data_IF_579706199991
#
_entry.id   IF_579706199991
#
_cell.length_a   1.000
_cell.length_b   1.000
_cell.length_c   1.000
_cell.angle_alpha   90.00
_cell.angle_beta   90.00
_cell.angle_gamma   90.00
#
_symmetry.space_group_name_H-M   'P 1'
#
loop_
_entity.id
_entity.type
_entity.pdbx_description
1 polymer ?
#
# COMPACT_ATOMS: atom_id res chain seq x y z
N UNK A 1 77.31 -4.12 4.80
CA UNK A 1 77.09 -5.12 5.71
C UNK A 1 76.51 -6.54 4.84
N UNK A 2 77.64 -6.70 4.79
CA UNK A 2 77.89 -8.45 5.46
C UNK A 2 76.39 -9.29 5.06
N UNK A 3 76.65 -9.96 3.80
CA UNK A 3 77.77 -11.13 3.45
C UNK A 3 76.76 -12.44 4.33
N UNK A 4 76.18 -13.34 4.04
CA UNK A 4 77.03 -14.91 4.54
C UNK A 4 75.75 -15.65 4.29
N UNK A 5 75.79 -16.92 3.48
CA UNK A 5 77.24 -17.54 3.10
C UNK A 5 76.50 -18.79 2.31
N UNK A 6 76.65 -19.16 0.98
CA UNK A 6 77.12 -20.18 0.41
C UNK A 6 76.01 -21.78 0.35
N UNK A 7 76.29 -22.32 -0.77
CA UNK A 7 76.65 -23.73 -1.26
C UNK A 7 75.77 -25.04 -0.48
N UNK A 8 74.98 -25.78 -1.16
CA UNK A 8 75.46 -26.52 -2.78
C UNK A 8 75.97 -27.59 -2.49
N UNK A 9 75.80 -29.39 -3.49
CA UNK A 9 75.82 -29.93 -3.24
C UNK A 9 75.35 -30.88 -4.95
N UNK A 10 76.12 -30.96 -5.51
CA UNK A 10 75.59 -31.77 -6.73
C UNK A 10 74.73 -32.94 -6.96
N UNK A 11 74.45 -32.99 -8.24
CA UNK A 11 73.94 -34.30 -9.22
C UNK A 11 74.73 -35.96 -9.19
N UNK A 12 73.86 -36.96 -8.77
CA UNK A 12 73.93 -37.88 -9.73
C UNK A 12 73.36 -38.88 -9.36
N UNK A 13 72.66 -39.77 -10.54
CA UNK A 13 72.04 -40.73 -10.65
C UNK A 13 71.77 -41.50 -9.27
N UNK A 14 70.45 -42.60 -9.83
CA UNK A 14 70.24 -43.66 -9.72
C UNK A 14 68.96 -43.68 -9.68
N UNK A 15 68.24 -44.68 -10.89
CA UNK A 15 67.22 -45.22 -11.18
C UNK A 15 66.76 -46.13 -10.57
N UNK A 16 65.34 -46.62 -9.90
CA UNK A 16 64.45 -47.02 -9.92
C UNK A 16 62.47 -47.01 -9.86
N UNK A 17 62.14 -47.77 -11.36
CA UNK A 17 60.85 -47.09 -12.06
C UNK A 17 59.86 -47.77 -10.39
N UNK A 18 58.70 -47.48 -9.75
CA UNK A 18 57.59 -47.54 -9.57
C UNK A 18 56.32 -47.10 -10.44
N UNK A 19 55.76 -48.31 -11.22
CA UNK A 19 54.91 -47.46 -11.62
C UNK A 19 53.50 -46.84 -10.65
N UNK A 20 52.48 -46.10 -10.94
CA UNK A 20 51.24 -45.72 -10.69
C UNK A 20 50.65 -45.34 -11.74
N UNK A 21 49.67 -46.29 -12.63
CA UNK A 21 48.88 -45.80 -13.68
C UNK A 21 48.07 -44.85 -13.21
N UNK A 22 47.98 -43.06 -13.93
CA UNK A 22 47.37 -42.34 -13.53
C UNK A 22 46.13 -42.57 -15.14
N UNK A 23 45.26 -43.30 -14.87
CA UNK A 23 44.38 -43.16 -16.16
C UNK A 23 43.92 -41.28 -15.90
N UNK A 24 43.93 -40.80 -17.13
CA UNK A 24 43.74 -39.40 -17.92
C UNK A 24 42.14 -39.58 -18.06
N UNK A 25 41.22 -39.67 -17.07
CA UNK A 25 39.84 -38.84 -17.12
C UNK A 25 39.74 -37.47 -18.14
N UNK A 26 39.32 -37.68 -19.26
CA UNK A 26 39.05 -37.21 -20.44
C UNK A 26 38.26 -35.76 -19.54
N UNK A 27 38.70 -34.42 -19.93
CA UNK A 27 38.10 -33.43 -18.88
C UNK A 27 37.04 -32.67 -20.12
N UNK A 28 36.09 -32.90 -20.17
CA UNK A 28 34.79 -33.00 -20.84
C UNK A 28 34.09 -31.47 -20.02
N UNK A 29 34.61 -30.26 -20.82
CA UNK A 29 33.46 -29.46 -20.69
C UNK A 29 32.58 -29.55 -20.83
N UNK A 30 31.77 -29.24 -19.74
CA UNK A 30 30.75 -29.40 -19.98
C UNK A 30 30.41 -27.66 -19.86
N UNK A 31 29.83 -27.24 -20.65
CA UNK A 31 28.89 -25.76 -21.39
C UNK A 31 27.99 -25.82 -19.96
N UNK A 32 27.88 -25.07 -19.34
CA UNK A 32 26.84 -24.63 -18.32
C UNK A 32 25.99 -23.93 -19.01
N UNK A 33 24.79 -24.55 -19.72
CA UNK A 33 24.23 -23.60 -20.52
C UNK A 33 23.61 -22.94 -19.41
N UNK A 34 23.77 -21.56 -19.34
CA UNK A 34 22.93 -20.63 -18.07
C UNK A 34 21.50 -20.79 -18.20
N UNK A 35 20.71 -21.13 -17.69
CA UNK A 35 19.15 -21.06 -18.04
C UNK A 35 18.76 -20.09 -18.03
N UNK A 36 18.00 -19.48 -18.69
CA UNK A 36 17.44 -18.45 -19.27
C UNK A 36 16.81 -17.65 -17.78
N UNK A 37 17.65 -16.46 -17.48
CA UNK A 37 16.81 -15.68 -15.95
C UNK A 37 15.78 -15.76 -16.36
N UNK A 38 14.67 -16.29 -15.37
CA UNK A 38 13.60 -15.83 -15.20
C UNK A 38 13.12 -14.59 -14.88
N UNK A 39 12.27 -13.76 -16.40
CA UNK A 39 12.01 -12.41 -16.00
C UNK A 39 11.45 -12.50 -14.83
N UNK A 40 11.64 -11.20 -14.16
CA UNK A 40 11.12 -11.04 -12.81
C UNK A 40 9.63 -10.86 -13.23
N UNK A 41 8.45 -11.56 -12.63
CA UNK A 41 6.97 -11.21 -12.94
C UNK A 41 6.40 -9.79 -12.84
N UNK A 42 6.16 -9.22 -13.56
CA UNK A 42 5.75 -7.91 -13.56
C UNK A 42 4.68 -7.75 -12.33
N UNK A 43 5.13 -7.25 -11.20
CA UNK A 43 4.24 -6.99 -10.18
C UNK A 43 3.20 -5.74 -10.43
N UNK A 44 2.02 -6.98 -10.18
CA UNK A 44 0.45 -6.18 -10.62
C UNK A 44 0.37 -4.67 -9.85
N UNK A 45 0.24 -3.70 -10.13
CA UNK A 45 -0.51 -2.34 -9.52
C UNK A 45 -1.14 -2.53 -8.38
N UNK A 46 -0.62 -2.07 -7.28
CA UNK A 46 -1.52 -1.75 -6.30
C UNK A 46 -2.96 -1.46 -6.64
N UNK A 47 -3.85 -2.66 -6.11
CA UNK A 47 -5.00 -2.00 -5.84
C UNK A 47 -5.50 -0.89 -5.41
N UNK A 48 -5.84 0.32 -5.91
CA UNK A 48 -6.13 1.77 -5.33
C UNK A 48 -7.09 1.85 -3.97
N UNK A 49 -7.98 1.25 -4.09
CA UNK A 49 -9.30 0.77 -2.72
C UNK A 49 -8.07 0.29 -1.50
N UNK A 50 -7.35 -1.04 -1.65
CA UNK A 50 -6.35 -1.54 -0.50
C UNK A 50 -5.57 -0.45 -0.48
N UNK A 51 -4.74 0.31 -1.48
CA UNK A 51 -3.21 1.15 -1.08
C UNK A 51 -3.91 2.46 -0.34
N UNK A 52 -5.42 2.52 -0.58
CA UNK A 52 -5.59 4.11 0.60
C UNK A 52 -5.98 3.54 1.93
N UNK A 53 -6.65 2.28 2.09
CA UNK A 53 -6.75 1.36 3.42
C UNK A 53 -6.04 1.64 4.21
N UNK A 54 -4.79 1.02 3.24
CA UNK A 54 -3.14 0.70 3.64
C UNK A 54 -2.88 1.85 4.57
N UNK A 55 -2.70 3.16 3.38
CA UNK A 55 -2.13 4.53 4.04
C UNK A 55 -2.88 4.68 5.49
N UNK A 56 -4.13 4.63 5.30
CA UNK A 56 -4.91 5.01 6.52
C UNK A 56 -4.38 4.29 7.97
N UNK A 57 -3.93 2.48 7.73
CA UNK A 57 -3.73 1.91 8.42
C UNK A 57 -2.22 2.18 9.17
N UNK A 58 -1.39 2.73 8.16
CA UNK A 58 -0.13 3.19 8.14
C UNK A 58 -0.38 4.96 9.70
N UNK A 59 -0.89 5.29 8.59
CA UNK A 59 -1.45 6.81 9.59
C UNK A 59 -1.70 6.40 10.92
N UNK A 60 -2.59 5.74 11.26
CA UNK A 60 -2.63 5.34 12.79
C UNK A 60 -1.81 4.56 13.61
N UNK A 61 -0.34 3.58 12.97
CA UNK A 61 0.58 3.21 13.16
C UNK A 61 1.45 4.73 13.31
N UNK A 62 1.11 5.28 12.98
CA UNK A 62 1.83 6.56 13.04
C UNK A 62 1.56 7.63 14.34
N UNK A 63 0.46 7.08 14.51
CA UNK A 63 -0.28 8.33 15.57
C UNK A 63 0.16 7.78 16.71
N UNK A 64 0.06 6.40 16.86
CA UNK A 64 -0.10 5.83 18.28
C UNK A 64 1.60 6.10 18.54
N UNK A 65 2.68 5.64 17.80
CA UNK A 65 4.23 5.59 17.91
C UNK A 65 4.29 7.15 18.24
N UNK A 66 3.78 8.15 17.60
CA UNK A 66 4.12 9.26 17.10
C UNK A 66 5.44 9.42 16.16
N UNK A 67 5.25 8.71 15.21
CA UNK A 67 6.13 8.66 14.10
C UNK A 67 6.04 9.66 13.16
N UNK A 68 6.79 10.42 12.39
CA UNK A 68 6.72 11.58 11.78
C UNK A 68 7.08 10.72 10.34
N UNK A 69 8.27 9.76 10.05
CA UNK A 69 8.41 8.94 8.99
C UNK A 69 7.71 8.13 8.39
N UNK A 70 6.68 7.49 9.20
CA UNK A 70 5.26 6.84 9.21
C UNK A 70 4.43 7.61 8.84
N UNK A 71 4.03 8.67 8.77
CA UNK A 71 2.97 9.34 8.72
C UNK A 71 3.82 10.43 7.35
N UNK A 72 4.74 10.37 7.16
CA UNK A 72 5.22 10.85 5.60
C UNK A 72 4.45 10.05 4.63
N UNK A 73 5.11 8.31 5.14
CA UNK A 73 4.73 7.49 4.02
C UNK A 73 3.16 7.16 3.79
N UNK A 74 2.46 7.03 4.94
CA UNK A 74 1.07 7.51 4.83
C UNK A 74 0.21 8.41 3.77
N UNK A 75 0.90 9.60 4.06
CA UNK A 75 0.38 10.44 2.89
C UNK A 75 1.37 10.81 1.55
N UNK A 76 2.62 9.54 1.67
CA UNK A 76 3.16 9.68 0.23
C UNK A 76 2.15 8.35 -0.60
N UNK A 77 1.53 7.74 0.32
CA UNK A 77 0.91 6.22 -0.32
C UNK A 77 -0.37 7.03 -0.82
N UNK A 78 -1.14 7.71 -0.02
CA UNK A 78 -2.61 8.23 0.03
C UNK A 78 -2.48 8.88 -1.87
N UNK A 79 -1.41 9.88 -1.50
CA UNK A 79 -1.18 10.89 -2.67
C UNK A 79 -1.08 9.77 -4.01
N UNK A 80 -0.44 8.76 -3.88
CA UNK A 80 -0.48 8.34 -5.27
C UNK A 80 -1.38 7.26 -5.43
N UNK A 81 -2.33 7.15 -5.04
CA UNK A 81 -3.63 6.57 -5.31
C UNK A 81 -3.91 7.43 -6.18
N UNK A 82 -4.22 7.37 -7.44
CA UNK A 82 -5.51 7.88 -8.44
C UNK A 82 -6.87 8.10 -7.78
N UNK A 83 -7.42 9.12 -7.62
CA UNK A 83 -8.61 9.22 -7.55
C UNK A 83 -9.82 9.80 -8.35
N UNK A 84 -10.54 9.55 -9.00
CA UNK A 84 -11.57 10.91 -9.23
C UNK A 84 -12.52 10.82 -7.95
N UNK A 85 -12.62 12.47 -8.22
CA UNK A 85 -13.50 13.51 -6.94
C UNK A 85 -14.78 12.97 -7.52
N UNK A 86 -16.22 12.57 -6.60
CA UNK A 86 -17.43 12.58 -7.09
C UNK A 86 -18.20 13.61 -5.99
N UNK A 87 -19.51 13.67 -6.43
CA UNK A 87 -19.71 15.06 -5.92
C UNK A 87 -19.58 14.91 -4.42
N UNK A 88 -18.71 15.92 -3.90
CA UNK A 88 -18.26 16.29 -2.58
C UNK A 88 -19.22 17.46 -1.93
N UNK A 89 -19.35 17.25 -0.74
CA UNK A 89 -19.97 18.10 0.36
C UNK A 89 -19.29 19.22 0.46
N UNK A 90 -19.55 20.87 0.07
CA UNK A 90 -19.14 22.11 0.72
C UNK A 90 -18.43 22.13 1.80
N UNK A 91 -17.61 22.73 2.20
CA UNK A 91 -16.79 22.87 3.35
C UNK A 91 -15.29 22.63 3.29
N UNK A 92 -14.91 22.24 4.94
CA UNK A 92 -13.26 22.23 5.04
C UNK A 92 -12.82 20.94 3.95
N UNK A 93 -11.60 21.02 4.68
CA UNK A 93 -10.74 19.18 4.37
C UNK A 93 -11.13 18.71 4.86
N UNK A 94 -11.51 17.15 4.87
CA UNK A 94 -11.23 15.91 5.43
C UNK A 94 -10.40 15.73 6.33
N UNK A 95 -10.11 15.01 7.21
CA UNK A 95 -8.89 14.94 7.99
C UNK A 95 -8.39 13.37 7.57
N UNK A 96 -8.42 13.08 6.34
CA UNK A 96 -8.04 11.65 6.04
C UNK A 96 -8.25 12.23 4.27
N UNK A 97 -7.01 13.02 4.03
CA UNK A 97 -6.56 13.66 2.55
C UNK A 97 -4.91 13.41 2.42
N UNK A 98 -4.59 13.91 1.03
CA UNK A 98 -3.04 13.92 1.47
C UNK A 98 -2.49 14.60 1.89
N UNK A 99 -2.83 15.79 1.71
CA UNK A 99 -2.68 17.47 2.50
C UNK A 99 -2.66 17.39 4.19
N UNK A 100 -3.74 16.85 4.62
CA UNK A 100 -3.62 16.63 5.67
C UNK A 100 -2.92 15.74 6.27
N UNK A 101 -2.91 14.85 5.96
CA UNK A 101 -1.65 13.53 6.38
C UNK A 101 -0.42 14.01 6.49
N UNK A 102 0.43 15.27 5.16
CA UNK A 102 1.49 15.84 5.18
C UNK A 102 1.22 16.90 6.22
N UNK A 103 0.23 17.66 6.45
CA UNK A 103 0.47 18.75 7.86
C UNK A 103 0.41 18.08 8.59
N UNK A 104 -0.20 16.98 9.35
CA UNK A 104 0.03 15.83 10.61
C UNK A 104 1.22 15.27 10.50
N UNK A 105 2.21 15.27 9.18
CA UNK A 105 3.43 14.60 9.30
C UNK A 105 4.24 16.08 9.78
N UNK A 106 3.77 17.16 8.87
CA UNK A 106 5.19 18.27 9.38
C UNK A 106 4.58 18.41 11.51
N UNK A 107 3.41 18.40 11.82
CA UNK A 107 3.36 18.53 13.35
C UNK A 107 4.18 17.72 14.22
N UNK A 108 4.19 16.82 14.12
CA UNK A 108 5.36 15.33 14.32
C UNK A 108 6.68 15.52 14.13
N UNK A 109 7.01 16.36 13.00
CA UNK A 109 8.26 16.43 12.71
C UNK A 109 9.39 17.53 13.87
N UNK A 110 8.14 18.24 13.97
CA UNK A 110 8.86 19.45 14.93
C UNK A 110 9.80 20.47 14.25
N UNK A 111 10.88 20.56 14.76
CA UNK A 111 11.68 21.41 14.53
C UNK A 111 12.68 20.69 13.44
N UNK A 112 12.85 19.66 13.61
CA UNK A 112 13.84 18.96 12.66
C UNK A 112 13.86 18.94 11.34
N UNK A 113 14.52 19.94 10.76
CA UNK A 113 14.60 20.54 9.53
C UNK A 113 14.49 19.99 7.96
N UNK A 114 15.59 18.28 8.42
CA UNK A 114 15.87 17.63 7.12
C UNK A 114 14.82 16.80 6.80
N UNK A 115 13.95 16.85 8.11
CA UNK A 115 12.50 16.01 7.64
C UNK A 115 11.27 17.30 6.87
N UNK A 116 11.30 18.29 7.31
CA UNK A 116 10.55 19.07 7.42
C UNK A 116 10.65 19.74 5.59
N UNK A 117 11.95 19.22 4.94
CA UNK A 117 12.69 19.63 3.43
C UNK A 117 11.90 18.34 2.59
N UNK A 118 12.17 17.14 3.89
CA UNK A 118 11.60 15.81 2.67
C UNK A 118 10.16 15.86 2.67
N UNK A 119 9.62 16.58 3.72
CA UNK A 119 7.89 16.29 3.91
C UNK A 119 7.84 17.57 2.41
N UNK A 120 8.38 18.48 2.31
CA UNK A 120 7.74 19.41 1.97
C UNK A 120 8.17 19.10 -0.02
N UNK A 121 9.35 18.33 -0.10
CA UNK A 121 9.78 18.05 -1.40
C UNK A 121 8.75 16.48 -1.80
N UNK A 122 8.14 15.49 -0.62
CA UNK A 122 7.25 15.22 -1.16
C UNK A 122 5.88 15.68 -1.60
N UNK A 123 5.53 17.05 -1.12
CA UNK A 123 3.87 17.70 -1.20
C UNK A 123 4.27 18.00 -2.06
N UNK A 124 5.35 18.75 -2.93
CA UNK A 124 5.36 19.27 -4.33
C UNK A 124 5.71 18.09 -5.42
N UNK A 125 6.35 16.75 -5.40
CA UNK A 125 5.93 15.71 -6.58
C UNK A 125 4.22 15.61 -6.51
N UNK A 126 4.60 15.48 -8.64
CA UNK A 126 3.14 15.40 -8.57
C UNK A 126 2.30 13.98 -8.17
N UNK A 127 1.22 13.72 -7.87
CA UNK A 127 0.59 12.70 -7.64
C UNK A 127 0.41 11.89 -9.41
N UNK A 128 0.57 10.70 -9.13
CA UNK A 128 0.07 9.94 -10.57
C UNK A 128 -1.51 10.16 -10.77
N UNK A 129 -1.96 10.92 -11.34
CA UNK A 129 -3.46 11.35 -12.40
C UNK A 129 -4.28 9.78 -12.44
N UNK A 130 -5.34 10.31 -12.55
CA UNK A 130 -6.73 9.04 -12.79
C UNK A 130 -6.01 7.97 -13.95
N UNK A 131 -5.48 6.90 -13.14
CA UNK A 131 -5.71 5.53 -13.65
C UNK A 131 -6.50 4.97 -13.76
N UNK A 132 -7.41 4.44 -14.88
CA UNK A 132 -8.17 3.27 -15.10
C UNK A 132 -7.55 2.50 -13.86
N UNK A 133 -8.44 2.14 -12.83
CA UNK A 133 -8.00 1.04 -12.56
C UNK A 133 -8.49 -0.69 -13.50
N UNK A 134 -7.54 -1.56 -12.97
CA UNK A 134 -8.32 -2.94 -13.41
C UNK A 134 -10.02 -3.33 -13.01
N UNK A 135 -10.06 -2.79 -12.37
CA UNK A 135 -12.21 -2.47 -11.90
C UNK A 135 -12.98 -1.09 -12.51
N UNK A 136 -11.94 -0.16 -13.43
CA UNK A 136 -13.02 0.78 -14.04
C UNK A 136 -12.34 1.97 -13.86
N UNK A 137 -13.02 3.08 -13.51
CA UNK A 137 -12.64 4.28 -13.43
C UNK A 137 -11.77 4.83 -12.11
N UNK A 138 -10.58 4.63 -11.81
CA UNK A 138 -9.76 4.55 -11.05
C UNK A 138 -10.49 4.76 -9.14
N UNK A 139 -10.30 4.61 -8.41
CA UNK A 139 -10.55 5.11 -6.78
C UNK A 139 -11.82 6.12 -6.99
N UNK A 140 -12.93 5.95 -6.49
CA UNK A 140 -13.81 7.32 -6.30
C UNK A 140 -13.77 7.36 -4.45
N UNK A 141 -13.78 8.68 -5.02
CA UNK A 141 -13.39 9.71 -3.50
C UNK A 141 -14.64 10.39 -3.50
N UNK A 142 -15.58 10.05 -2.25
CA UNK A 142 -16.13 10.99 -1.71
C UNK A 142 -16.33 11.63 -0.71
N UNK A 143 -16.34 12.78 -0.11
CA UNK A 143 -16.49 13.87 1.32
C UNK A 143 -17.63 14.11 1.89
N UNK A 144 -18.65 13.53 2.38
CA UNK A 144 -19.70 13.78 2.83
C UNK A 144 -19.67 14.36 4.38
N UNK A 145 -20.73 15.17 5.26
CA UNK A 145 -20.92 14.94 6.54
C UNK A 145 -21.51 14.59 7.07
N UNK A 146 -21.56 13.15 8.04
CA UNK A 146 -22.61 12.22 8.58
C UNK A 146 -22.57 13.07 9.77
N UNK A 147 -23.83 13.18 10.09
CA UNK A 147 -25.02 13.77 11.48
C UNK A 147 -24.89 12.67 12.59
N UNK A 148 -24.80 13.60 13.72
CA UNK A 148 -24.63 12.35 14.93
C UNK A 148 -26.09 11.68 14.90
N UNK A 149 -25.52 10.45 15.24
CA UNK A 149 -27.04 9.62 15.50
C UNK A 149 -27.30 9.16 14.45
N UNK A 150 -26.59 9.17 13.01
CA UNK A 150 -27.59 9.72 11.66
C UNK A 150 -26.77 8.14 10.75
N UNK A 151 -27.57 8.53 9.87
CA UNK A 151 -26.84 7.56 8.40
C UNK A 151 -26.86 9.10 7.24
N UNK A 152 -25.95 8.79 6.25
CA UNK A 152 -26.07 9.23 5.12
C UNK A 152 -26.32 7.94 4.34
N UNK A 153 -27.19 8.13 3.40
CA UNK A 153 -27.67 7.12 2.20
C UNK A 153 -27.38 7.41 0.93
N UNK A 154 -27.49 6.27 0.19
CA UNK A 154 -26.89 6.48 -1.45
C UNK A 154 -27.01 5.25 -2.28
N UNK A 155 -27.46 5.32 -3.11
CA UNK A 155 -27.44 3.97 -4.66
C UNK A 155 -26.49 3.78 -4.88
N UNK A 156 -25.66 2.60 -5.07
CA UNK A 156 -24.65 2.54 -6.01
C UNK A 156 -24.60 1.51 -7.26
N UNK A 157 -24.43 1.33 -8.44
CA UNK A 157 -25.12 -0.01 -8.91
C UNK A 157 -23.64 -0.27 -9.09
N UNK A 158 -23.50 -2.16 -9.12
CA UNK A 158 -22.32 -2.85 -8.92
C UNK A 158 -22.53 -3.68 -10.36
N UNK A 159 -21.57 -4.76 -10.85
CA UNK A 159 -21.40 -5.34 -12.26
C UNK A 159 -21.45 -6.88 -10.94
N UNK A 160 -22.32 -7.62 -11.70
CA UNK A 160 -22.26 -9.17 -10.77
C UNK A 160 -21.38 -9.98 -11.34
N UNK A 161 -20.41 -10.60 -10.33
CA UNK A 161 -19.06 -11.00 -10.52
C UNK A 161 -17.58 -10.02 -10.17
N UNK A 162 -17.94 -8.88 -10.03
CA UNK A 162 -16.95 -7.78 -9.93
C UNK A 162 -17.19 -7.41 -8.50
N UNK A 163 -15.80 -6.98 -7.99
CA UNK A 163 -15.54 -7.17 -6.20
C UNK A 163 -16.59 -5.37 -6.48
N UNK A 164 -17.15 -5.06 -5.03
CA UNK A 164 -18.16 -3.59 -4.70
C UNK A 164 -17.27 -3.61 -3.02
N UNK A 165 -16.27 -2.44 -2.88
CA UNK A 165 -15.73 -1.95 -2.01
C UNK A 165 -15.96 -0.77 -1.44
N UNK A 166 -16.74 -0.35 -0.48
CA UNK A 166 -17.19 0.72 0.36
C UNK A 166 -16.18 0.96 1.44
N UNK A 167 -15.55 1.64 1.78
CA UNK A 167 -14.87 2.46 2.78
C UNK A 167 -15.58 3.99 3.25
N UNK A 168 -15.78 3.75 4.15
CA UNK A 168 -15.69 4.98 4.96
C UNK A 168 -14.32 5.19 6.22
N UNK A 169 -14.20 6.33 5.94
CA UNK A 169 -13.07 6.99 6.81
C UNK A 169 -14.19 8.06 7.67
N UNK A 170 -14.35 8.15 8.94
CA UNK A 170 -14.65 9.17 9.26
C UNK A 170 -13.48 10.03 9.94
N UNK A 171 -13.95 11.52 11.11
CA UNK A 171 -12.65 11.54 12.12
C UNK A 171 -12.55 11.07 12.90
N UNK A 172 -11.65 11.17 13.64
CA UNK A 172 -11.01 10.24 14.74
C UNK A 172 -11.75 10.50 15.78
N UNK A 173 -12.10 9.25 16.38
CA UNK A 173 -12.34 9.22 17.70
C UNK A 173 -14.01 9.34 17.05
N UNK A 174 -14.48 9.03 16.42
CA UNK A 174 -15.94 8.37 15.72
C UNK A 174 -16.15 7.25 15.81
N UNK A 175 -17.64 6.51 15.51
CA UNK A 175 -17.71 5.43 15.88
C UNK A 175 -18.88 5.53 14.70
N UNK A 176 -18.07 5.00 13.31
CA UNK A 176 -18.40 5.15 11.98
C UNK A 176 -19.21 3.63 12.07
N UNK A 177 -20.45 3.24 11.16
CA UNK A 177 -20.67 2.04 10.42
C UNK A 177 -20.75 2.03 8.91
N UNK A 178 -20.50 0.90 8.33
CA UNK A 178 -21.59 0.82 6.91
C UNK A 178 -22.15 -0.33 6.76
N UNK A 179 -23.46 -0.12 6.22
CA UNK A 179 -24.64 -1.23 5.98
C UNK A 179 -24.49 -1.17 4.09
N UNK A 180 -24.29 -2.49 3.75
CA UNK A 180 -24.55 -2.90 2.07
C UNK A 180 -25.80 -3.71 2.11
N UNK A 181 -26.82 -3.35 1.33
CA UNK A 181 -28.00 -4.13 1.30
C UNK A 181 -28.24 -4.31 -1.01
N UNK A 182 -28.52 -5.02 -0.87
CA UNK A 182 -28.91 -5.61 -1.98
C UNK A 182 -30.69 -4.73 -2.60
N UNK A 183 -30.74 -5.09 -4.07
CA UNK A 183 -32.10 -4.80 -4.27
C UNK A 183 -33.09 -5.21 -3.58
N UNK A 184 -32.95 -6.14 -2.63
CA UNK A 184 -34.45 -6.90 -2.28
C UNK A 184 -33.86 -6.68 -0.84
N UNK A 185 -33.36 -5.39 -0.31
CA UNK A 185 -33.31 -5.00 1.15
C UNK A 185 -32.67 -6.04 1.69
N UNK A 186 -31.57 -7.39 1.37
CA UNK A 186 -31.02 -8.16 2.15
C UNK A 186 -29.64 -7.50 2.53
N UNK A 187 -29.08 -7.63 3.68
CA UNK A 187 -28.18 -7.32 3.75
C UNK A 187 -26.79 -8.00 3.38
N UNK A 188 -25.94 -7.68 2.57
CA UNK A 188 -24.31 -7.98 2.40
C UNK A 188 -23.07 -8.05 2.83
N UNK A 189 -23.14 -7.15 3.61
CA UNK A 189 -22.18 -6.62 4.22
C UNK A 189 -23.05 -5.77 5.61
N UNK A 190 -22.32 -6.02 7.03
CA UNK A 190 -22.40 -4.74 8.07
C UNK A 190 -20.78 -4.87 8.62
N UNK A 191 -20.22 -3.64 8.26
CA UNK A 191 -19.26 -3.56 9.95
C UNK A 191 -19.51 -2.13 10.37
N UNK A 192 -19.87 -2.66 11.93
CA UNK A 192 -19.94 -2.09 12.89
C UNK A 192 -19.09 -1.98 13.91
N UNK A 193 -18.36 -2.40 13.83
CA UNK A 193 -17.01 -2.54 15.06
C UNK A 193 -16.36 -1.48 15.93
N UNK A 194 -17.18 -0.32 15.81
CA UNK A 194 -17.28 1.25 17.30
C UNK A 194 -16.29 1.81 16.57
N UNK A 195 -15.03 1.34 15.69
CA UNK A 195 -14.15 2.51 14.60
C UNK A 195 -14.10 3.59 13.94
N UNK A 196 -13.92 4.40 13.52
CA UNK A 196 -13.78 5.68 12.54
C UNK A 196 -13.95 5.46 11.41
N UNK A 197 -13.57 4.15 10.77
CA UNK A 197 -13.24 3.47 9.38
C UNK A 197 -13.34 2.38 9.08
N UNK A 198 -15.08 1.83 8.86
CA UNK A 198 -15.59 0.27 8.27
C UNK A 198 -15.09 0.10 6.78
N UNK A 199 -15.37 -0.38 6.70
CA UNK A 199 -15.05 -1.08 5.53
C UNK A 199 -16.24 -2.45 5.00
N UNK A 200 -16.76 -2.70 3.62
CA UNK A 200 -17.14 -3.61 3.33
C UNK A 200 -16.83 -4.02 1.54
N UNK A 201 -16.42 -4.89 1.87
CA UNK A 201 -15.95 -5.80 0.65
C UNK A 201 -16.88 -6.63 -0.18
N UNK A 202 -17.70 -6.91 -1.06
CA UNK A 202 -18.39 -7.94 -1.62
C UNK A 202 -18.47 -8.27 -3.13
N UNK A 203 -18.51 -9.44 -3.64
CA UNK A 203 -19.13 -9.72 -5.12
C UNK A 203 -20.21 -10.03 -5.24
N UNK A 204 -20.77 -9.31 -5.89
CA UNK A 204 -22.37 -9.70 -5.99
C UNK A 204 -22.53 -10.22 -7.34
N UNK A 205 -23.40 -11.16 -6.70
CA UNK A 205 -23.68 -12.28 -7.87
C UNK A 205 -24.40 -11.76 -9.24
N UNK A 206 -25.69 -10.59 -8.86
CA UNK A 206 -26.10 -9.95 -9.99
C UNK A 206 -26.01 -8.92 -10.40
N UNK A 207 -25.86 -8.21 -11.57
CA UNK A 207 -25.82 -6.78 -12.03
C UNK A 207 -26.86 -6.33 -10.95
N UNK A 208 -26.76 -5.22 -10.02
CA UNK A 208 -27.60 -3.88 -10.15
C UNK A 208 -27.75 -2.69 -9.72
N UNK A 209 -28.80 -2.32 -8.69
CA UNK A 209 -28.50 -1.23 -7.75
C UNK A 209 -28.30 -1.95 -6.12
N UNK A 210 -27.13 -1.38 -5.45
CA UNK A 210 -26.81 -1.53 -3.94
C UNK A 210 -26.89 0.05 -3.16
N UNK A 211 -27.92 -0.44 -2.16
CA UNK A 211 -27.94 0.73 -1.32
C UNK A 211 -26.96 0.63 0.20
N UNK A 212 -26.55 1.53 0.42
CA UNK A 212 -25.12 1.93 0.85
C UNK A 212 -25.34 2.81 1.92
N UNK A 213 -25.82 2.20 3.42
CA UNK A 213 -25.75 3.39 4.68
C UNK A 213 -24.65 3.53 5.53
N UNK A 214 -23.52 4.69 5.35
CA UNK A 214 -22.65 5.43 5.85
C UNK A 214 -23.13 5.72 7.43
N UNK A 215 -22.99 5.15 8.06
CA UNK A 215 -23.59 5.47 9.80
C UNK A 215 -22.64 6.30 10.72
N UNK A 216 -23.16 7.46 11.70
CA UNK A 216 -22.34 7.89 13.00
C UNK A 216 -23.16 7.73 14.23
N UNK A 217 -22.52 6.60 15.01
CA UNK A 217 -23.05 6.55 15.99
C UNK A 217 -22.44 7.78 17.49
N UNK A 218 -21.52 8.26 16.81
CA UNK A 218 -20.97 9.18 17.59
C UNK A 218 -21.59 10.53 18.22
N UNK A 219 -21.65 11.29 19.33
CA UNK A 219 -22.24 12.49 19.34
C UNK A 219 -22.05 13.98 18.59
N UNK A 220 -21.01 13.72 18.32
CA UNK A 220 -19.65 14.50 17.08
C UNK A 220 -20.35 14.42 15.91
N UNK A 221 -20.84 15.24 15.05
CA UNK A 221 -20.73 15.09 13.63
C UNK A 221 -19.14 14.49 13.12
N UNK A 222 -19.25 14.00 12.27
CA UNK A 222 -17.89 13.39 11.31
C UNK A 222 -17.84 13.81 9.30
N UNK A 223 -16.87 14.01 9.53
CA UNK A 223 -16.50 14.59 7.71
C UNK A 223 -15.83 13.45 7.36
N UNK A 224 -16.30 12.65 6.36
CA UNK A 224 -16.62 11.59 6.26
C UNK A 224 -16.04 11.03 4.72
N UNK A 225 -14.88 10.74 4.84
CA UNK A 225 -14.36 10.11 3.08
C UNK A 225 -14.58 8.90 3.06
N UNK A 226 -15.64 8.85 1.81
CA UNK A 226 -16.25 7.75 1.57
C UNK A 226 -15.44 7.48 0.42
N UNK A 227 -15.06 6.07 0.13
CA UNK A 227 -14.26 5.40 -1.25
C UNK A 227 -14.91 4.02 -1.66
N UNK A 228 -15.07 4.00 -3.19
CA UNK A 228 -15.65 3.08 -3.68
C UNK A 228 -15.00 3.03 -5.31
N UNK A 229 -14.62 1.61 -5.77
CA UNK A 229 -13.78 1.29 -6.80
C UNK A 229 -14.88 1.28 -7.87
#
# INVERSE_FOLDING_TARGET
>A
MEIILLKGLDMKRKILVASAAMMLAQGGAMAQQAAPAAQPAAVKPADPFEQAIAARQVADFARREGDPYAMLTAARMLKQVPMSEGEAAAGDEAAFSPDALFAEAKALARDDQALLLQIRLSQSASGRGVMASAFGKGLVRRVQDVNPRNAYRFTVTAKGGEPLRIGAIGDIGTSMYIRLLDASGKQLCLDDNADYAPVCAVTPRASGEYRIDIGNKSAAKSRTVILSN
#
